data_IF_643786968456
#
_entry.id   IF_643786968456
#
_cell.length_a   1.000
_cell.length_b   1.000
_cell.length_c   1.000
_cell.angle_alpha   90.00
_cell.angle_beta   90.00
_cell.angle_gamma   90.00
#
_symmetry.space_group_name_H-M   'P 1'
#
loop_
_entity.id
_entity.type
_entity.pdbx_description
1 polymer ?
#
# COMPACT_ATOMS: atom_id res chain seq x y z
N UNK A 1 -29.60 77.27 60.00
CA UNK A 1 -28.41 76.75 60.42
C UNK A 1 -28.20 75.66 59.08
N UNK A 2 -27.73 76.46 57.97
CA UNK A 2 -27.71 75.42 56.50
C UNK A 2 -26.66 74.28 56.70
N UNK A 3 -27.07 73.48 55.81
CA UNK A 3 -26.03 72.11 55.52
C UNK A 3 -26.17 72.29 53.76
N UNK A 4 -25.09 73.05 52.57
CA UNK A 4 -25.36 72.66 51.35
C UNK A 4 -25.20 71.44 50.77
N UNK A 5 -25.37 70.95 49.54
CA UNK A 5 -25.69 70.16 48.26
C UNK A 5 -24.95 69.23 47.93
N UNK A 6 -25.67 67.95 47.58
CA UNK A 6 -25.05 67.86 46.18
C UNK A 6 -25.82 67.23 45.14
N UNK A 7 -25.56 67.88 43.88
CA UNK A 7 -26.10 67.11 42.55
C UNK A 7 -25.59 65.76 41.96
N UNK A 8 -26.17 65.15 41.87
CA UNK A 8 -25.21 63.81 41.48
C UNK A 8 -25.25 64.29 39.67
N UNK A 9 -24.24 64.16 39.07
CA UNK A 9 -24.12 64.33 37.63
C UNK A 9 -24.40 63.19 36.83
N UNK A 10 -24.93 63.51 35.71
CA UNK A 10 -25.40 62.65 34.69
C UNK A 10 -24.09 61.51 34.41
N UNK A 11 -24.07 60.32 34.20
CA UNK A 11 -23.11 59.48 33.80
C UNK A 11 -23.09 59.56 31.92
N UNK A 12 -22.59 59.65 30.71
CA UNK A 12 -22.40 60.19 29.97
C UNK A 12 -21.78 58.76 29.17
N UNK A 13 -22.50 58.23 28.54
CA UNK A 13 -22.87 57.21 27.78
C UNK A 13 -21.58 56.69 27.08
N UNK A 14 -20.05 57.13 27.43
CA UNK A 14 -19.03 56.85 27.01
C UNK A 14 -18.23 55.47 26.97
N UNK A 15 -18.88 54.90 28.38
CA UNK A 15 -18.11 53.66 29.18
C UNK A 15 -18.24 52.24 28.71
N UNK A 16 -19.27 52.50 27.82
CA UNK A 16 -19.72 50.92 27.09
C UNK A 16 -19.08 50.45 25.84
N UNK A 17 -17.81 51.27 25.42
CA UNK A 17 -16.99 50.51 24.09
C UNK A 17 -16.09 49.99 23.77
N UNK A 18 -15.47 50.07 25.49
CA UNK A 18 -14.11 49.10 25.40
C UNK A 18 -13.69 48.02 25.80
N UNK A 19 -14.89 46.97 25.67
CA UNK A 19 -14.23 45.78 26.16
C UNK A 19 -15.03 44.92 25.24
N UNK A 20 -14.90 45.10 23.65
CA UNK A 20 -15.71 44.37 23.01
C UNK A 20 -14.52 44.51 21.36
N UNK A 21 -13.66 45.03 21.54
CA UNK A 21 -12.56 45.18 20.32
C UNK A 21 -11.07 44.11 20.83
N UNK A 22 -10.94 44.44 21.77
CA UNK A 22 -9.38 43.35 21.93
C UNK A 22 -9.14 41.95 22.23
N UNK A 23 -10.34 41.48 22.08
CA UNK A 23 -10.05 39.54 22.19
C UNK A 23 -10.17 39.09 20.69
N UNK A 24 -10.47 39.91 19.58
CA UNK A 24 -10.62 39.31 18.13
C UNK A 24 -9.20 39.68 16.96
N UNK A 25 -8.17 40.72 18.31
CA UNK A 25 -7.47 40.61 17.22
C UNK A 25 -5.92 40.22 17.76
N UNK A 26 -5.85 39.33 18.89
CA UNK A 26 -5.01 38.00 19.20
C UNK A 26 -5.15 37.21 18.70
N UNK A 27 -6.24 36.82 18.44
CA UNK A 27 -6.76 35.22 18.01
C UNK A 27 -6.51 35.24 16.39
N UNK A 28 -6.13 36.62 15.65
CA UNK A 28 -5.36 36.00 14.07
C UNK A 28 -4.20 36.40 14.07
N UNK A 29 -3.13 37.10 15.10
CA UNK A 29 -1.53 37.02 15.15
C UNK A 29 -1.24 35.76 15.49
N UNK A 30 -1.52 34.89 15.99
CA UNK A 30 -1.21 33.47 16.36
C UNK A 30 -1.38 32.10 15.29
N UNK A 31 -1.84 32.68 14.26
CA UNK A 31 -2.15 31.58 13.27
C UNK A 31 -1.17 30.75 12.20
N UNK A 32 0.42 32.21 12.12
CA UNK A 32 1.14 31.48 10.98
C UNK A 32 2.31 30.40 11.68
N UNK A 33 2.36 30.10 12.37
CA UNK A 33 3.43 29.21 13.05
C UNK A 33 3.02 27.93 13.37
N UNK A 34 2.11 27.82 12.63
CA UNK A 34 2.16 26.32 11.81
C UNK A 34 1.84 25.92 10.28
N UNK A 35 3.08 27.19 9.77
CA UNK A 35 3.83 26.25 8.73
C UNK A 35 5.09 25.69 9.26
N UNK A 36 4.73 24.59 9.28
CA UNK A 36 5.87 23.23 9.48
C UNK A 36 6.60 23.31 7.99
N UNK A 37 7.11 24.09 7.30
CA UNK A 37 8.45 23.50 6.10
C UNK A 37 8.76 21.98 6.53
N UNK A 38 8.27 21.35 5.98
CA UNK A 38 8.85 19.93 6.14
C UNK A 38 10.30 20.36 5.43
N UNK A 39 11.62 20.24 6.12
CA UNK A 39 13.16 20.23 5.65
C UNK A 39 13.33 19.02 4.61
N UNK A 40 12.85 19.57 3.56
CA UNK A 40 13.62 18.06 2.67
C UNK A 40 15.19 18.34 2.56
N UNK A 41 15.86 17.22 3.06
CA UNK A 41 17.08 17.25 2.55
C UNK A 41 17.75 17.78 1.76
N UNK A 42 18.78 18.41 1.17
CA UNK A 42 19.50 18.76 0.70
C UNK A 42 20.15 17.40 -0.06
N UNK A 43 19.79 16.79 -0.86
CA UNK A 43 20.11 15.76 -1.45
C UNK A 43 18.86 14.76 -2.79
N UNK A 44 18.04 15.53 -2.06
CA UNK A 44 17.20 14.61 -4.05
C UNK A 44 16.65 15.51 -4.70
N UNK A 45 17.53 15.41 -5.32
CA UNK A 45 17.10 16.42 -7.16
C UNK A 45 16.66 15.01 -8.22
N UNK A 46 15.41 14.77 -7.31
CA UNK A 46 14.78 13.94 -8.39
C UNK A 46 13.98 14.28 -9.61
N UNK A 47 14.48 13.90 -10.56
CA UNK A 47 14.10 13.76 -11.46
C UNK A 47 12.46 12.34 -11.56
N UNK A 48 11.41 13.19 -11.45
CA UNK A 48 10.23 11.96 -11.52
C UNK A 48 10.55 10.57 -11.21
N UNK A 49 9.76 10.05 -10.24
CA UNK A 49 9.79 8.89 -9.78
C UNK A 49 8.92 8.09 -10.72
N UNK A 50 9.49 6.99 -11.00
CA UNK A 50 8.53 6.20 -11.89
C UNK A 50 7.85 5.06 -10.61
N UNK A 51 6.24 5.26 -10.68
CA UNK A 51 5.86 4.61 -9.40
C UNK A 51 4.78 3.37 -9.76
N UNK A 52 5.01 2.28 -9.31
CA UNK A 52 3.56 1.37 -9.05
C UNK A 52 2.86 1.28 -7.49
N UNK A 53 1.72 1.74 -7.70
CA UNK A 53 0.88 1.75 -6.71
C UNK A 53 -0.07 0.75 -6.69
N UNK A 54 0.02 0.21 -5.64
CA UNK A 54 -1.09 -1.46 -5.58
C UNK A 54 -1.69 -1.22 -4.59
N UNK A 55 -3.16 -1.45 -4.71
CA UNK A 55 -3.87 -2.03 -3.68
C UNK A 55 -4.82 -3.32 -3.77
N UNK A 56 -5.49 -3.65 -2.99
CA UNK A 56 -5.88 -5.47 -2.55
C UNK A 56 -7.24 -5.04 -1.33
N UNK A 57 -7.67 -5.66 -2.01
CA UNK A 57 -8.56 -5.71 -0.55
C UNK A 57 -9.11 -7.32 -0.66
N UNK A 58 -9.73 -7.68 0.39
CA UNK A 58 -10.40 -9.03 1.24
C UNK A 58 -11.70 -8.70 1.86
N UNK A 59 -12.80 -9.66 2.14
CA UNK A 59 -13.40 -9.83 2.31
C UNK A 59 -13.68 -9.57 3.80
N UNK A 60 -12.68 -10.36 4.37
CA UNK A 60 -12.90 -10.24 6.07
C UNK A 60 -12.18 -8.89 6.29
N UNK A 61 -11.09 -9.09 7.31
CA UNK A 61 -10.02 -8.36 7.52
C UNK A 61 -9.09 -9.21 7.25
N UNK A 62 -7.66 -7.77 7.12
CA UNK A 62 -6.05 -8.47 7.22
C UNK A 62 -5.68 -8.82 8.31
N UNK A 63 -5.55 -10.71 8.66
CA UNK A 63 -4.81 -10.77 9.53
C UNK A 63 -3.75 -11.35 9.48
N UNK A 64 -2.37 -11.00 10.05
CA UNK A 64 -1.25 -10.74 10.05
C UNK A 64 -0.58 -12.39 10.19
N UNK A 65 -1.61 -12.35 11.10
CA UNK A 65 -0.98 -14.56 11.23
C UNK A 65 -0.50 -14.93 9.42
N UNK A 66 -1.81 -14.44 8.41
CA UNK A 66 -1.37 -15.38 7.26
C UNK A 66 -0.42 -14.68 6.58
N UNK A 67 -0.62 -15.22 5.61
CA UNK A 67 0.39 -14.50 4.18
C UNK A 67 -0.11 -13.98 3.79
N UNK A 68 0.22 -12.38 2.77
CA UNK A 68 -0.16 -12.29 1.85
C UNK A 68 1.54 -11.45 1.20
N UNK A 69 1.19 -12.33 -0.01
CA UNK A 69 2.24 -12.19 -1.49
C UNK A 69 1.80 -11.04 -2.70
N UNK A 70 2.18 -9.95 -2.99
CA UNK A 70 1.86 -9.44 -4.13
C UNK A 70 3.18 -9.85 -5.36
N UNK A 71 2.71 -10.67 -6.15
CA UNK A 71 3.72 -11.46 -6.97
C UNK A 71 3.90 -10.90 -8.17
N UNK A 72 5.17 -10.56 -8.46
CA UNK A 72 5.27 -10.20 -9.92
C UNK A 72 6.89 -10.36 -11.25
N UNK A 73 6.48 -10.72 -12.14
CA UNK A 73 7.48 -11.25 -13.35
C UNK A 73 7.66 -10.09 -13.99
N UNK A 74 9.00 -9.82 -14.60
CA UNK A 74 9.36 -8.91 -15.69
C UNK A 74 10.56 -9.21 -16.85
N UNK A 75 10.51 -10.71 -16.31
CA UNK A 75 11.17 -11.52 -17.69
C UNK A 75 10.60 -11.77 -19.07
N UNK A 76 10.93 -11.37 -20.39
CA UNK A 76 10.45 -11.69 -21.09
C UNK A 76 10.58 -13.05 -21.66
N UNK A 77 9.28 -13.05 -22.27
CA UNK A 77 9.58 -14.52 -23.01
C UNK A 77 9.12 -15.97 -21.73
N UNK A 78 9.20 -15.15 -20.75
CA UNK A 78 8.87 -16.20 -19.65
C UNK A 78 7.88 -16.95 -19.25
N UNK A 79 7.20 -18.01 -19.08
CA UNK A 79 6.37 -19.08 -18.71
C UNK A 79 5.25 -17.97 -18.10
N UNK A 80 4.02 -18.64 -18.22
CA UNK A 80 2.72 -18.18 -17.12
C UNK A 80 3.01 -18.05 -16.05
N UNK A 81 2.29 -17.14 -15.14
CA UNK A 81 2.77 -16.61 -13.78
C UNK A 81 3.04 -15.35 -13.61
N UNK A 82 2.92 -15.10 -12.24
CA UNK A 82 3.17 -15.58 -10.85
C UNK A 82 1.93 -16.52 -10.31
N UNK A 83 1.29 -17.58 -10.12
CA UNK A 83 0.62 -18.63 -9.70
C UNK A 83 1.01 -19.38 -8.19
N UNK A 84 -0.27 -19.56 -7.16
CA UNK A 84 -0.23 -19.79 -5.72
C UNK A 84 0.40 -21.56 -6.39
N UNK A 85 1.22 -21.82 -4.91
CA UNK A 85 1.46 -22.92 -5.05
C UNK A 85 -0.06 -23.74 -4.45
N UNK A 86 -0.36 -24.58 -4.70
CA UNK A 86 -2.04 -25.61 -4.18
C UNK A 86 -1.59 -26.81 -3.21
N UNK A 87 -0.60 -27.44 -4.23
CA UNK A 87 -0.24 -28.94 -4.06
C UNK A 87 0.88 -28.77 -3.58
N UNK A 88 1.65 -30.58 -3.11
CA UNK A 88 3.17 -30.89 -3.67
C UNK A 88 3.22 -31.27 -4.87
N UNK A 89 4.79 -31.53 -5.52
CA UNK A 89 5.86 -30.46 -4.23
C UNK A 89 5.51 -28.90 -4.06
N UNK A 90 5.84 -28.86 -2.69
CA UNK A 90 5.77 -27.38 -2.32
C UNK A 90 6.79 -26.42 -2.79
N UNK A 91 7.90 -26.70 -2.95
CA UNK A 91 8.79 -25.55 -3.59
C UNK A 91 9.19 -24.64 -2.41
N UNK A 92 9.16 -23.22 -2.74
CA UNK A 92 8.92 -22.02 -1.45
C UNK A 92 7.56 -22.51 -1.33
N UNK A 93 7.06 -22.82 -1.00
CA UNK A 93 5.50 -23.16 -0.55
C UNK A 93 4.64 -21.99 -1.17
N UNK A 94 4.69 -21.75 -1.68
CA UNK A 94 3.55 -20.03 -2.56
C UNK A 94 3.57 -19.77 -3.19
N UNK A 95 4.19 -19.72 -4.28
CA UNK A 95 4.35 -19.29 -6.08
C UNK A 95 4.71 -20.48 -6.35
N UNK A 96 4.41 -20.59 -7.63
CA UNK A 96 4.87 -21.21 -8.72
C UNK A 96 4.88 -20.66 -9.83
N UNK A 97 5.19 -20.98 -11.34
CA UNK A 97 5.81 -19.77 -12.54
C UNK A 97 6.45 -19.21 -12.33
N UNK A 98 6.43 -18.43 -13.42
CA UNK A 98 7.81 -17.00 -13.10
C UNK A 98 7.43 -16.70 -12.38
N UNK A 99 8.16 -15.93 -11.90
CA UNK A 99 8.39 -14.86 -11.09
C UNK A 99 9.64 -14.23 -10.79
N UNK A 100 10.01 -12.58 -10.75
CA UNK A 100 11.39 -11.69 -10.26
C UNK A 100 11.33 -11.39 -9.31
N UNK A 101 10.67 -11.17 -8.56
CA UNK A 101 10.24 -10.35 -7.66
C UNK A 101 8.59 -10.50 -6.32
N UNK A 102 8.83 -10.20 -5.26
CA UNK A 102 7.58 -9.86 -4.74
C UNK A 102 7.54 -8.94 -3.76
N UNK A 103 6.18 -8.46 -3.10
CA UNK A 103 5.76 -7.76 -2.12
C UNK A 103 5.36 -8.40 -1.12
N UNK A 104 5.91 -9.30 0.18
CA UNK A 104 5.66 -10.22 1.13
C UNK A 104 5.00 -8.74 2.47
N UNK A 105 3.77 -9.93 3.04
CA UNK A 105 3.20 -8.87 4.13
C UNK A 105 3.32 -9.79 5.17
N UNK A 106 3.35 -9.56 6.14
CA UNK A 106 2.77 -10.18 7.67
C UNK A 106 3.37 -9.81 8.64
N UNK A 107 3.51 -10.02 9.87
CA UNK A 107 3.72 -9.78 10.85
C UNK A 107 5.38 -9.24 11.35
N UNK A 108 5.83 -10.70 10.71
CA UNK A 108 7.40 -10.69 10.70
C UNK A 108 8.52 -9.74 9.70
N UNK A 109 7.65 -8.80 9.58
CA UNK A 109 8.14 -8.15 8.00
C UNK A 109 8.60 -6.96 9.03
N UNK A 110 9.50 -6.16 8.26
CA UNK A 110 9.64 -4.25 8.68
C UNK A 110 8.73 -3.68 8.31
N UNK A 111 8.04 -3.14 9.50
CA UNK A 111 6.89 -2.66 9.30
C UNK A 111 5.77 -3.30 8.46
N UNK A 112 5.77 -4.11 8.50
CA UNK A 112 4.24 -5.34 8.01
C UNK A 112 4.73 -5.61 6.31
N UNK A 113 5.70 -4.06 5.92
CA UNK A 113 6.36 -4.66 4.08
C UNK A 113 7.48 -5.16 4.14
N UNK A 114 7.80 -5.85 3.00
CA UNK A 114 9.19 -6.68 2.56
C UNK A 114 8.77 -6.69 1.12
N UNK A 115 10.11 -6.10 0.39
CA UNK A 115 10.10 -6.09 -1.22
C UNK A 115 11.59 -6.84 -1.33
N UNK A 116 11.23 -7.84 -2.09
CA UNK A 116 12.17 -8.88 -2.10
C UNK A 116 12.58 -9.11 -4.06
N UNK A 117 13.67 -9.63 -4.23
CA UNK A 117 13.82 -9.93 -5.68
C UNK A 117 14.46 -11.64 -5.57
N UNK A 118 13.77 -11.97 -6.39
CA UNK A 118 14.24 -13.83 -6.56
C UNK A 118 15.74 -13.82 -7.29
N UNK A 119 16.58 -14.80 -6.52
CA UNK A 119 17.72 -14.85 -6.75
C UNK A 119 17.97 -15.25 -7.73
N UNK A 120 17.36 -16.83 -7.94
CA UNK A 120 16.93 -17.79 -8.91
C UNK A 120 15.45 -17.97 -9.65
N UNK A 121 15.54 -17.34 -10.74
CA UNK A 121 13.74 -17.65 -11.26
C UNK A 121 13.83 -18.93 -12.00
N UNK A 122 14.67 -20.07 -11.93
CA UNK A 122 14.27 -21.23 -12.25
C UNK A 122 14.00 -22.08 -10.80
N UNK A 123 14.53 -21.50 -9.50
CA UNK A 123 13.98 -22.79 -8.46
C UNK A 123 13.16 -21.79 -7.76
N UNK A 124 13.39 -20.59 -7.51
CA UNK A 124 12.07 -19.75 -6.88
C UNK A 124 13.17 -19.98 -5.31
N UNK A 125 13.63 -20.70 -4.97
CA UNK A 125 13.79 -21.29 -3.50
C UNK A 125 14.43 -20.25 -2.93
N UNK A 126 15.30 -18.98 -3.42
CA UNK A 126 15.70 -18.18 -2.71
C UNK A 126 14.96 -16.41 -2.80
N UNK A 127 15.84 -15.76 -1.87
CA UNK A 127 15.01 -14.15 -2.69
C UNK A 127 15.66 -13.34 -1.99
N UNK A 128 16.72 -12.29 -2.11
CA UNK A 128 17.28 -11.18 -1.18
C UNK A 128 16.33 -10.05 -1.04
N UNK A 129 15.87 -9.62 0.48
CA UNK A 129 15.54 -8.86 0.52
C UNK A 129 16.23 -7.18 -0.04
N UNK A 130 15.32 -6.10 -0.84
CA UNK A 130 16.20 -5.29 -1.32
C UNK A 130 15.28 -4.01 -0.91
N UNK A 131 14.03 -3.70 -0.11
CA UNK A 131 13.76 -2.44 0.79
C UNK A 131 12.45 -2.69 1.37
N UNK A 132 11.53 -1.80 1.20
CA UNK A 132 10.53 -1.60 1.67
C UNK A 132 9.78 -0.84 0.87
N UNK A 133 8.28 -0.98 0.52
CA UNK A 133 7.52 0.24 0.22
C UNK A 133 7.61 1.55 0.29
N UNK A 134 8.13 2.49 -0.67
CA UNK A 134 8.05 4.53 -0.42
C UNK A 134 7.25 4.87 0.14
N UNK A 135 5.60 4.10 0.08
CA UNK A 135 4.44 4.39 0.93
C UNK A 135 3.58 3.49 1.12
N UNK A 136 2.93 3.60 2.04
CA UNK A 136 1.83 2.32 2.55
C UNK A 136 1.13 2.45 3.62
N UNK A 137 -0.29 1.64 3.84
CA UNK A 137 -0.97 1.88 4.51
C UNK A 137 -0.92 0.83 6.01
N UNK A 138 -0.94 1.09 7.46
CA UNK A 138 -0.88 0.30 8.00
C UNK A 138 -2.03 -0.92 7.78
N UNK A 139 -1.80 -1.91 7.98
CA UNK A 139 -2.71 -3.07 7.42
C UNK A 139 -3.50 -3.76 8.36
N UNK A 140 -3.20 -3.18 9.76
CA UNK A 140 -4.00 -3.62 11.08
C UNK A 140 -5.24 -3.24 11.30
N UNK A 141 -6.47 -3.80 11.44
CA UNK A 141 -7.63 -3.50 11.52
C UNK A 141 -8.44 -3.22 10.24
N UNK A 142 -8.13 -3.11 9.01
CA UNK A 142 -8.64 -2.94 7.77
C UNK A 142 -8.67 -4.45 6.97
N UNK A 143 -9.53 -4.21 6.13
CA UNK A 143 -9.48 -5.20 4.84
C UNK A 143 -8.45 -4.68 3.63
N UNK A 144 -7.92 -3.80 3.81
CA UNK A 144 -6.71 -3.07 2.62
C UNK A 144 -5.61 -3.55 2.91
N UNK A 145 -4.66 -4.02 1.61
CA UNK A 145 -3.45 -3.74 1.56
C UNK A 145 -3.15 -2.80 0.34
N UNK A 146 -2.39 -1.88 1.13
CA UNK A 146 -1.57 -0.59 -0.31
C UNK A 146 -0.46 0.02 0.28
N UNK A 147 0.35 0.09 -0.92
CA UNK A 147 1.86 -0.05 -0.92
C UNK A 147 2.30 1.19 -2.28
N UNK A 148 2.92 1.83 -2.42
CA UNK A 148 3.71 2.30 -3.78
C UNK A 148 5.04 1.77 -4.02
N UNK A 149 5.73 1.30 -5.00
CA UNK A 149 6.73 0.79 -5.08
C UNK A 149 7.67 1.99 -5.75
N UNK A 150 9.51 2.00 -5.60
CA UNK A 150 9.51 2.73 -5.97
C UNK A 150 10.20 1.74 -7.86
N UNK A 151 9.81 2.61 -9.07
CA UNK A 151 10.09 1.18 -9.92
C UNK A 151 11.62 1.38 -10.59
N UNK A 152 12.32 2.00 -10.29
CA UNK A 152 13.65 2.00 -10.46
C UNK A 152 14.40 1.61 -8.57
N UNK A 153 13.80 1.35 -7.82
CA UNK A 153 14.63 0.36 -6.57
C UNK A 153 14.52 -1.51 -7.44
N UNK A 154 13.19 -1.61 -7.93
CA UNK A 154 13.13 -2.74 -8.84
C UNK A 154 13.72 -2.95 -9.97
N UNK A 155 13.93 -1.88 -10.99
CA UNK A 155 14.60 -2.15 -12.13
C UNK A 155 15.58 -1.05 -12.52
N UNK A 156 16.41 -1.13 -11.99
CA UNK A 156 17.56 -0.05 -11.83
C UNK A 156 17.94 0.69 -13.23
N UNK A 157 18.09 1.63 -13.58
CA UNK A 157 17.93 2.34 -14.77
C UNK A 157 19.44 1.80 -15.85
N UNK A 158 20.30 1.71 -15.27
CA UNK A 158 21.88 0.69 -15.50
C UNK A 158 21.64 -0.59 -16.37
N UNK A 159 20.24 -1.44 -16.11
CA UNK A 159 19.66 -2.11 -16.68
C UNK A 159 18.66 -1.95 -17.39
N UNK A 160 18.66 -3.09 -18.73
CA UNK A 160 17.29 -3.50 -19.68
C UNK A 160 15.85 -3.25 -18.78
N UNK A 161 15.04 -1.82 -19.04
CA UNK A 161 13.98 -1.87 -18.65
C UNK A 161 12.53 -2.91 -19.50
N UNK A 162 11.81 -3.35 -17.76
CA UNK A 162 10.64 -4.45 -18.43
C UNK A 162 9.74 -3.33 -19.13
N UNK A 163 9.31 -3.91 -20.59
CA UNK A 163 8.24 -3.38 -20.96
C UNK A 163 6.87 -3.54 -20.03
N UNK A 164 6.59 -4.49 -19.16
CA UNK A 164 5.17 -5.23 -18.87
C UNK A 164 6.06 -5.78 -17.54
N UNK A 165 4.86 -6.32 -16.59
CA UNK A 165 4.69 -7.17 -15.86
C UNK A 165 3.67 -8.16 -15.75
N UNK A 166 3.54 -8.91 -15.77
CA UNK A 166 2.68 -10.25 -14.94
C UNK A 166 2.63 -9.99 -13.44
N UNK A 167 1.12 -9.61 -13.02
CA UNK A 167 1.20 -9.36 -11.55
C UNK A 167 -0.03 -10.51 -10.99
N UNK A 168 0.21 -11.42 -9.71
CA UNK A 168 -1.25 -12.02 -9.13
C UNK A 168 -0.43 -11.71 -7.86
N UNK A 169 -1.75 -11.90 -7.27
CA UNK A 169 -2.28 -11.61 -5.47
C UNK A 169 -1.76 -12.79 -5.23
N UNK A 170 -1.66 -13.01 -4.28
CA UNK A 170 -1.59 -14.60 -3.08
C UNK A 170 -1.75 -14.18 -2.05
N UNK A 171 -2.68 -14.81 -0.94
CA UNK A 171 -3.35 -14.51 0.09
C UNK A 171 -3.02 -16.36 0.12
N UNK A 172 -2.50 -16.52 1.70
CA UNK A 172 -2.62 -17.97 2.46
C UNK A 172 -2.59 -18.05 3.87
N UNK A 173 -3.39 -19.14 4.42
CA UNK A 173 -3.18 -18.73 5.80
C UNK A 173 -1.35 -20.18 5.83
N UNK A 174 -0.77 -20.37 5.33
CA UNK A 174 0.35 -21.28 5.79
C UNK A 174 1.40 -21.57 4.44
N UNK A 175 2.29 -20.85 4.73
CA UNK A 175 3.38 -21.37 3.80
C UNK A 175 4.63 -22.30 3.97
N UNK A 176 4.27 -23.96 3.20
CA UNK A 176 4.49 -24.84 3.70
C UNK A 176 5.60 -25.40 2.59
N UNK A 177 6.88 -26.13 2.97
CA UNK A 177 7.65 -26.01 2.40
C UNK A 177 8.39 -28.05 2.45
N UNK A 178 7.90 -28.19 3.73
CA UNK A 178 7.69 -30.44 3.80
C UNK A 178 7.66 -30.42 2.67
N UNK A 179 8.07 -31.44 1.26
CA UNK A 179 7.11 -32.25 0.49
C UNK A 179 6.49 -33.00 1.12
N UNK A 180 6.20 -33.80 2.32
CA UNK A 180 5.78 -34.60 2.69
C UNK A 180 4.30 -34.58 3.90
N UNK A 181 3.96 -32.85 3.94
CA UNK A 181 3.18 -31.98 4.37
C UNK A 181 1.97 -32.42 3.37
N UNK A 182 0.86 -33.05 4.75
CA UNK A 182 -0.60 -33.59 3.73
C UNK A 182 -1.73 -32.70 4.09
N UNK A 183 -1.63 -31.49 4.88
CA UNK A 183 -2.56 -30.64 5.67
C UNK A 183 -3.60 -29.75 4.62
N UNK A 184 -4.62 -29.47 5.07
CA UNK A 184 -5.34 -28.59 4.43
C UNK A 184 -4.04 -27.27 4.25
N UNK A 185 -4.38 -26.21 2.79
CA UNK A 185 -3.89 -25.10 2.70
C UNK A 185 -4.55 -24.24 2.24
N UNK A 186 -5.50 -23.36 3.19
CA UNK A 186 -6.11 -22.30 2.13
C UNK A 186 -5.43 -21.54 1.37
N UNK A 187 -5.85 -20.73 -0.13
CA UNK A 187 -4.92 -19.70 -0.99
C UNK A 187 -5.64 -19.47 -1.94
N UNK A 188 -6.05 -18.12 -1.60
CA UNK A 188 -6.49 -17.17 -3.21
C UNK A 188 -5.13 -16.89 -3.88
N UNK A 189 -5.99 -16.30 -5.15
CA UNK A 189 -5.06 -15.63 -5.78
C UNK A 189 -6.34 -15.29 -7.21
N UNK A 190 -5.49 -14.44 -7.97
CA UNK A 190 -6.68 -14.09 -9.62
C UNK A 190 -7.29 -15.36 -10.30
N UNK A 191 -8.45 -14.86 -9.95
CA UNK A 191 -9.63 -15.68 -11.16
C UNK A 191 -9.65 -16.70 -9.96
N UNK A 192 -10.91 -17.57 -10.37
CA UNK A 192 -11.55 -18.44 -9.52
C UNK A 192 -11.11 -19.55 -9.15
N UNK A 193 -9.63 -19.80 -9.72
CA UNK A 193 -8.71 -20.78 -9.34
C UNK A 193 -6.75 -20.58 -8.52
N UNK A 194 -7.47 -19.20 -8.48
CA UNK A 194 -5.94 -18.25 -7.81
C UNK A 194 -5.09 -18.62 -9.29
N UNK A 195 -5.26 -18.97 -10.61
CA UNK A 195 -4.16 -19.12 -11.44
C UNK A 195 -4.05 -18.11 -12.42
N UNK A 196 -4.90 -17.25 -12.31
CA UNK A 196 -4.91 -16.00 -13.07
C UNK A 196 -3.99 -15.15 -13.25
N UNK A 197 -3.09 -14.25 -13.63
CA UNK A 197 -3.27 -12.79 -13.68
C UNK A 197 -3.46 -11.66 -15.00
N UNK A 198 -2.45 -10.75 -14.40
CA UNK A 198 -3.10 -9.08 -15.18
C UNK A 198 -1.70 -8.76 -15.52
N UNK A 199 -1.51 -8.54 -16.75
CA UNK A 199 -0.61 -7.72 -17.49
C UNK A 199 -0.39 -6.00 -17.46
N UNK A 200 0.93 -5.62 -16.86
CA UNK A 200 0.73 -4.13 -16.82
C UNK A 200 1.98 -4.08 -17.54
N UNK A 201 1.30 -2.81 -18.44
CA UNK A 201 2.10 -1.76 -19.35
C UNK A 201 2.69 -1.08 -18.00
N UNK A 202 4.44 -0.82 -18.19
CA UNK A 202 5.14 0.18 -17.53
C UNK A 202 5.60 1.32 -18.52
N UNK A 203 5.47 1.51 -20.02
CA UNK A 203 5.59 2.45 -20.79
C UNK A 203 4.73 3.83 -20.59
N UNK A 204 3.25 3.60 -19.93
CA UNK A 204 2.16 4.68 -19.66
C UNK A 204 1.60 4.53 -18.52
N UNK A 205 1.55 6.18 -18.18
CA UNK A 205 0.85 6.18 -16.44
C UNK A 205 -1.06 5.73 -17.20
N UNK A 206 -0.95 4.56 -16.58
CA UNK A 206 -2.36 4.11 -16.56
C UNK A 206 -2.97 3.43 -15.06
N UNK A 207 -4.35 3.16 -15.09
CA UNK A 207 -4.94 2.49 -13.88
C UNK A 207 -5.47 1.56 -14.62
N UNK A 208 -5.17 0.33 -13.71
CA UNK A 208 -6.06 -0.64 -13.84
C UNK A 208 -6.72 -1.43 -12.67
N UNK A 209 -7.52 -1.68 -12.89
CA UNK A 209 -8.66 -2.06 -11.46
C UNK A 209 -9.66 -3.84 -12.05
N UNK A 210 -10.08 -4.14 -10.70
CA UNK A 210 -10.43 -5.29 -11.11
C UNK A 210 -11.53 -5.39 -12.11
N UNK A 211 -12.59 -4.58 -12.43
CA UNK A 211 -13.59 -4.74 -13.28
C UNK A 211 -12.65 -4.65 -14.93
N UNK A 212 -11.74 -3.77 -15.17
CA UNK A 212 -10.77 -4.31 -16.17
C UNK A 212 -10.48 -5.74 -16.52
N UNK A 213 -10.31 -6.75 -15.54
CA UNK A 213 -9.61 -7.94 -15.61
C UNK A 213 -10.74 -9.02 -16.80
N UNK A 214 -10.48 -9.71 -17.54
CA UNK A 214 -10.76 -11.00 -17.94
C UNK A 214 -11.98 -11.73 -17.47
N UNK A 215 -11.56 -11.56 -16.13
CA UNK A 215 -12.13 -12.11 -14.94
C UNK A 215 -11.95 -12.05 -13.67
N UNK A 216 -13.16 -10.39 -13.35
CA UNK A 216 -12.81 -10.10 -12.48
C UNK A 216 -13.21 -10.53 -10.97
N UNK A 217 -12.62 -10.18 -9.94
CA UNK A 217 -12.37 -11.30 -8.27
C UNK A 217 -14.09 -10.65 -8.14
N UNK A 218 -14.27 -12.10 -7.62
CA UNK A 218 -15.79 -12.23 -6.36
C UNK A 218 -15.29 -12.48 -5.46
N UNK A 219 -16.36 -12.40 -4.30
CA UNK A 219 -16.22 -12.89 -3.02
C UNK A 219 -16.76 -14.53 -3.43
N UNK A 220 -15.85 -15.15 -2.83
CA UNK A 220 -16.51 -16.63 -2.11
C UNK A 220 -16.03 -17.65 -2.61
N UNK A 221 -14.70 -18.22 -3.60
CA UNK A 221 -13.82 -18.65 -4.45
C UNK A 221 -13.05 -19.43 -2.76
N UNK A 222 -12.73 -18.64 -1.86
CA UNK A 222 -12.04 -18.59 -0.57
C UNK A 222 -13.09 -18.75 0.45
N UNK A 223 -12.93 -20.16 1.52
CA UNK A 223 -13.68 -19.88 2.54
C UNK A 223 -13.22 -19.06 3.39
N UNK A 224 -12.06 -18.42 3.59
CA UNK A 224 -11.61 -17.61 5.15
C UNK A 224 -11.75 -16.67 4.30
N UNK A 225 -13.04 -15.93 4.78
CA UNK A 225 -12.81 -14.16 4.51
C UNK A 225 -11.88 -13.42 4.75
N UNK A 226 -10.57 -13.57 5.40
CA UNK A 226 -9.43 -12.92 5.40
C UNK A 226 -8.60 -13.30 4.71
N UNK A 227 -8.43 -14.23 3.57
CA UNK A 227 -8.00 -14.37 2.40
C UNK A 227 -8.31 -14.21 1.16
N UNK A 228 -9.85 -14.46 0.77
CA UNK A 228 -10.70 -14.22 0.43
C UNK A 228 -10.69 -12.26 -0.86
N UNK A 229 -9.96 -12.85 -1.36
CA UNK A 229 -9.46 -11.46 -1.91
C UNK A 229 -11.10 -10.98 -3.47
N UNK A 230 -11.00 -9.94 -3.06
CA UNK A 230 -12.41 -9.19 -3.58
C UNK A 230 -12.39 -8.03 -4.61
N UNK A 231 -11.65 -7.57 -4.59
CA UNK A 231 -11.11 -6.08 -5.11
C UNK A 231 -9.37 -5.72 -4.90
N UNK A 232 -9.13 -5.20 -6.08
CA UNK A 232 -7.71 -4.67 -6.62
C UNK A 232 -7.54 -3.52 -7.47
N UNK A 233 -6.80 -2.65 -7.10
CA UNK A 233 -6.57 -1.13 -8.36
C UNK A 233 -4.63 -1.37 -8.75
N UNK A 234 -4.38 -1.91 -9.97
CA UNK A 234 -2.99 -1.36 -10.13
C UNK A 234 -2.93 0.25 -10.46
N UNK A 235 -1.96 0.96 -10.34
CA UNK A 235 -1.65 2.33 -10.64
C UNK A 235 -0.12 2.58 -11.39
N UNK A 236 0.16 2.73 -12.53
CA UNK A 236 1.45 2.96 -13.20
C UNK A 236 1.51 4.83 -12.85
N UNK A 237 2.29 5.17 -12.48
CA UNK A 237 2.68 7.14 -12.65
C UNK A 237 4.08 6.68 -13.20
N UNK A 238 4.17 7.54 -14.28
CA UNK A 238 5.77 7.86 -15.22
C UNK A 238 5.72 9.94 -15.13
N UNK A 239 6.45 10.01 -14.19
CA UNK A 239 6.70 11.62 -14.01
C UNK A 239 8.19 11.62 -14.02
#
# INVERSE_FOLDING_TARGET
MEPPANRIPPQTGLERLRAKGTAILVLILLLPLLQGCAKVPPGVTGVGLRRLSVEMRVRGSINLNNYYFFAFNAAEGAPIGPVPVVSPPWGNGWSAGSMTHFVRINASEPSFYGVYRVDDPQTLLTASYIGRPIEYIDPRGGNILRFVLDLDLLFPPDKPQPQQITFNFIATDIVVTDPNWRGRKLVDGLGPTGTTFVTIPLQHGRIFRNEDASVPEEAGDVPDPDLDIVDWKIEVSLR
#
